data_IF_183551236666
#
_entry.id   IF_183551236666
#
_cell.length_a   1.000
_cell.length_b   1.000
_cell.length_c   1.000
_cell.angle_alpha   90.00
_cell.angle_beta   90.00
_cell.angle_gamma   90.00
#
_symmetry.space_group_name_H-M   'P 1'
#
loop_
_entity.id
_entity.type
_entity.pdbx_description
1 polymer ?
#
# COMPACT_ATOMS: atom_id res chain seq x y z
N UNK A 1 -34.42 4.14 12.42
CA UNK A 1 -33.08 4.02 11.92
C UNK A 1 -32.52 2.69 12.78
N UNK A 2 -31.98 2.12 12.10
CA UNK A 2 -31.62 0.72 12.30
C UNK A 2 -29.71 1.16 12.31
N UNK A 3 -29.84 1.78 13.24
CA UNK A 3 -27.77 1.30 13.75
C UNK A 3 -27.48 0.14 13.78
N UNK A 4 -26.64 -0.14 12.69
CA UNK A 4 -26.15 -1.29 12.67
C UNK A 4 -24.68 -1.22 14.24
N UNK A 5 -25.49 -2.33 14.45
CA UNK A 5 -25.01 -2.93 15.90
C UNK A 5 -23.55 -3.51 15.49
N UNK A 6 -22.82 -2.92 14.90
CA UNK A 6 -21.56 -3.98 14.89
C UNK A 6 -21.13 -4.43 16.53
N UNK A 7 -20.82 -5.28 16.55
CA UNK A 7 -20.34 -5.78 17.88
C UNK A 7 -18.92 -5.86 17.73
N UNK A 8 -18.64 -5.45 19.27
CA UNK A 8 -17.16 -5.36 19.31
C UNK A 8 -16.49 -6.71 19.04
N UNK A 9 -16.98 -7.91 18.91
CA UNK A 9 -16.46 -8.90 18.25
C UNK A 9 -16.07 -9.08 16.51
N UNK A 10 -17.36 -8.14 16.17
CA UNK A 10 -17.31 -7.98 14.76
C UNK A 10 -16.21 -6.49 14.24
N UNK A 11 -16.47 -5.79 14.84
CA UNK A 11 -15.34 -4.98 14.59
C UNK A 11 -13.92 -5.18 14.76
N UNK A 12 -13.43 -6.52 15.94
CA UNK A 12 -12.38 -6.39 15.96
C UNK A 12 -11.52 -8.01 15.15
N UNK A 13 -13.08 -8.57 14.30
CA UNK A 13 -12.88 -9.45 13.04
C UNK A 13 -12.51 -9.07 12.05
N UNK A 14 -13.05 -7.89 11.90
CA UNK A 14 -12.62 -6.74 10.46
C UNK A 14 -11.63 -6.18 10.61
N UNK A 15 -11.09 -5.49 11.97
CA UNK A 15 -9.71 -4.94 12.19
C UNK A 15 -8.67 -5.83 11.88
N UNK A 16 -8.48 -7.39 12.18
CA UNK A 16 -7.61 -8.57 11.87
C UNK A 16 -7.73 -8.34 10.68
N UNK A 17 -9.12 -8.47 9.68
CA UNK A 17 -9.33 -8.98 8.09
C UNK A 17 -8.42 -7.66 7.66
N UNK A 18 -8.72 -6.30 8.27
CA UNK A 18 -7.95 -5.02 7.08
C UNK A 18 -6.35 -4.99 7.33
N UNK A 19 -5.88 -5.52 8.82
CA UNK A 19 -4.51 -5.46 8.90
C UNK A 19 -3.79 -6.66 8.28
N UNK A 20 -4.33 -7.76 8.06
CA UNK A 20 -3.95 -9.03 7.17
C UNK A 20 -3.81 -8.29 5.38
N UNK A 21 -5.10 -7.84 5.16
CA UNK A 21 -5.02 -7.45 3.67
C UNK A 21 -3.69 -6.48 3.71
N UNK A 22 -3.90 -5.06 4.40
CA UNK A 22 -2.76 -4.31 4.27
C UNK A 22 -1.64 -5.31 4.31
N UNK A 23 -0.89 -6.03 5.39
CA UNK A 23 0.18 -6.70 5.22
C UNK A 23 0.67 -7.61 3.98
N UNK A 24 -0.28 -8.23 3.69
CA UNK A 24 -0.10 -8.70 2.11
C UNK A 24 -0.18 -7.69 1.08
N UNK A 25 -0.55 -6.68 0.91
CA UNK A 25 -0.69 -5.43 -0.11
C UNK A 25 1.17 -4.79 0.39
N UNK A 26 1.04 -5.23 1.29
CA UNK A 26 2.93 -4.21 1.01
C UNK A 26 3.91 -5.39 0.83
N UNK A 27 3.74 -6.64 1.09
CA UNK A 27 4.48 -7.52 0.98
C UNK A 27 4.68 -7.75 -1.11
N UNK A 28 3.35 -7.49 -1.60
CA UNK A 28 3.34 -7.25 -2.61
C UNK A 28 3.66 -5.96 -3.58
N UNK A 29 3.64 -4.97 -2.90
CA UNK A 29 4.50 -4.17 -3.31
C UNK A 29 6.12 -3.90 -3.04
N UNK A 30 6.68 -4.29 -2.41
CA UNK A 30 7.78 -4.60 -1.57
C UNK A 30 8.26 -5.43 -2.87
N UNK A 31 8.00 -7.08 -3.38
CA UNK A 31 8.34 -7.73 -4.22
C UNK A 31 7.87 -7.28 -5.64
N UNK A 32 7.16 -6.15 -6.15
CA UNK A 32 7.89 -5.33 -7.60
C UNK A 32 8.48 -4.49 -7.68
N UNK A 33 8.11 -3.77 -6.42
CA UNK A 33 9.77 -2.99 -6.57
C UNK A 33 11.10 -3.57 -6.90
N UNK A 34 11.76 -4.82 -5.79
CA UNK A 34 12.77 -5.34 -6.04
C UNK A 34 12.57 -5.65 -8.02
N UNK A 35 11.53 -6.09 -8.12
CA UNK A 35 11.60 -6.48 -9.93
C UNK A 35 11.98 -5.10 -10.41
N UNK A 36 11.72 -3.98 -10.28
CA UNK A 36 10.98 -3.14 -10.74
C UNK A 36 12.60 -1.88 -10.21
N UNK A 37 13.34 -2.13 -9.49
CA UNK A 37 14.30 -1.20 -9.06
C UNK A 37 15.82 -1.57 -10.04
N UNK A 38 16.20 -2.65 -10.26
CA UNK A 38 16.81 -2.78 -11.50
C UNK A 38 16.66 -1.91 -12.64
N UNK A 39 15.72 -1.44 -13.19
CA UNK A 39 15.00 -0.60 -14.59
C UNK A 39 15.23 0.63 -14.13
N UNK A 40 15.40 1.48 -12.73
CA UNK A 40 15.45 2.47 -12.36
C UNK A 40 17.55 2.72 -12.09
N UNK A 41 17.81 3.62 -13.35
CA UNK A 41 19.07 4.19 -12.89
C UNK A 41 20.00 3.19 -13.70
N UNK A 42 19.83 2.11 -14.27
CA UNK A 42 20.31 1.17 -15.76
C UNK A 42 20.72 2.24 -16.89
N UNK A 43 21.55 1.72 -17.51
CA UNK A 43 21.84 2.52 -18.93
C UNK A 43 21.08 2.52 -19.89
N UNK A 44 19.54 2.34 -19.66
CA UNK A 44 18.61 3.08 -20.52
C UNK A 44 18.49 4.41 -20.28
N UNK A 45 19.58 5.90 -20.67
CA UNK A 45 19.87 6.81 -20.65
C UNK A 45 19.27 7.28 -21.81
N UNK A 46 18.04 8.47 -21.69
CA UNK A 46 17.01 8.89 -22.45
C UNK A 46 15.65 9.44 -21.74
N UNK A 47 15.12 10.55 -22.52
CA UNK A 47 13.61 10.97 -22.11
C UNK A 47 12.62 9.87 -21.69
N UNK A 48 13.33 8.58 -21.94
CA UNK A 48 12.34 7.53 -21.36
C UNK A 48 12.68 7.62 -20.21
N UNK A 49 13.51 7.41 -19.63
CA UNK A 49 14.39 7.25 -18.32
C UNK A 49 13.67 7.92 -17.12
N UNK A 50 13.38 9.75 -17.49
CA UNK A 50 12.66 10.59 -17.11
C UNK A 50 11.12 10.45 -16.59
N UNK A 51 10.75 10.05 -17.76
CA UNK A 51 9.41 9.24 -17.56
C UNK A 51 9.14 8.48 -16.45
N UNK A 52 9.89 7.52 -16.18
CA UNK A 52 10.17 6.13 -15.99
C UNK A 52 10.83 6.87 -14.53
N UNK A 53 11.44 7.50 -14.32
CA UNK A 53 11.87 7.68 -12.49
C UNK A 53 10.49 8.85 -12.14
N UNK A 54 9.88 9.33 -12.95
CA UNK A 54 8.55 10.57 -12.12
C UNK A 54 7.94 9.56 -12.28
N UNK A 55 7.09 7.79 -12.80
CA UNK A 55 5.71 7.34 -12.23
C UNK A 55 6.73 6.49 -11.51
N UNK A 56 7.84 5.77 -11.48
CA UNK A 56 9.01 5.29 -10.26
C UNK A 56 8.36 5.99 -8.78
N UNK A 57 8.63 7.71 -8.64
CA UNK A 57 8.61 8.07 -8.02
C UNK A 57 7.08 8.35 -7.09
N UNK A 58 6.02 8.41 -8.20
CA UNK A 58 4.91 8.59 -7.88
C UNK A 58 4.27 7.65 -7.46
N UNK A 59 4.59 6.72 -7.41
CA UNK A 59 4.65 5.18 -7.13
C UNK A 59 4.72 4.47 -5.73
N UNK A 60 5.90 5.11 -5.23
CA UNK A 60 6.44 5.26 -4.21
C UNK A 60 5.93 5.83 -2.85
N UNK A 61 5.53 7.15 -3.38
CA UNK A 61 4.42 7.95 -2.93
C UNK A 61 3.33 7.19 -2.58
N UNK A 62 2.77 7.04 -3.37
CA UNK A 62 1.29 5.97 -3.53
C UNK A 62 1.60 4.92 -2.55
N UNK A 63 2.22 4.01 -2.83
CA UNK A 63 2.04 2.95 -1.88
C UNK A 63 2.90 3.58 -0.66
N UNK A 64 3.74 3.96 -0.04
CA UNK A 64 3.59 5.21 0.94
C UNK A 64 2.45 5.19 2.11
N UNK A 65 1.57 5.93 1.02
CA UNK A 65 0.48 6.74 1.28
C UNK A 65 -0.89 5.37 1.45
N UNK A 66 -1.04 4.63 1.08
CA UNK A 66 -2.00 3.50 0.79
C UNK A 66 -1.13 2.49 2.14
N UNK A 67 0.31 2.88 2.58
CA UNK A 67 0.49 2.15 3.71
C UNK A 67 0.00 3.01 5.36
N UNK A 68 0.05 4.15 5.12
CA UNK A 68 -0.13 5.38 6.12
C UNK A 68 -2.17 4.97 6.35
N UNK A 69 -2.62 5.07 5.15
CA UNK A 69 -4.37 4.59 5.49
C UNK A 69 -4.09 3.16 5.62
N UNK A 70 -3.78 2.02 5.53
CA UNK A 70 -4.43 0.81 6.27
C UNK A 70 -3.91 0.69 7.75
N UNK A 71 -2.80 1.70 8.05
CA UNK A 71 -2.42 1.70 9.53
C UNK A 71 -3.07 2.77 10.28
N UNK A 72 -4.00 3.85 9.77
CA UNK A 72 -4.74 4.78 10.14
C UNK A 72 -6.10 3.80 10.28
N UNK A 73 -6.50 3.23 9.15
CA UNK A 73 -7.83 2.65 9.15
C UNK A 73 -8.08 1.67 10.73
N UNK A 74 -6.67 0.62 10.59
CA UNK A 74 -6.35 -0.28 11.36
C UNK A 74 -6.22 0.23 12.89
N UNK A 75 -6.06 0.91 13.36
CA UNK A 75 -5.71 1.67 14.18
C UNK A 75 -7.09 2.55 15.23
N UNK A 76 -7.88 2.77 14.06
CA UNK A 76 -9.27 3.04 14.29
C UNK A 76 -10.26 2.24 14.59
N UNK A 77 -9.92 0.58 14.53
CA UNK A 77 -10.64 -0.40 14.36
C UNK A 77 -10.47 -1.42 16.09
N UNK A 78 -9.10 -0.96 16.28
CA UNK A 78 -8.63 -1.73 17.28
C UNK A 78 -8.88 -0.77 18.33
#
# INVERSE_FOLDING_TARGET
MNGIKVTPEQLNALSAQVSRGAGEIEGQLRILSGTVAPLVGGDWGGQASQRFNALWEQWQQSARGLQQALDGISALMG
#
